data_IF_593689056957
#
_entry.id   IF_593689056957
#
_cell.length_a   1.000
_cell.length_b   1.000
_cell.length_c   1.000
_cell.angle_alpha   90.00
_cell.angle_beta   90.00
_cell.angle_gamma   90.00
#
_symmetry.space_group_name_H-M   'P 1'
#
loop_
_entity.id
_entity.type
_entity.pdbx_description
1 polymer ?
#
# COMPACT_ATOMS: atom_id res chain seq x y z
N UNK A 1 -0.56 10.03 5.98
CA UNK A 1 -1.42 9.90 4.75
C UNK A 1 -2.63 10.67 5.11
N UNK A 2 -4.16 10.59 4.83
CA UNK A 2 -5.40 10.71 5.44
C UNK A 2 -5.86 10.05 6.50
N UNK A 3 -5.86 10.53 7.98
CA UNK A 3 -6.62 9.66 8.68
C UNK A 3 -8.05 10.43 9.32
N UNK A 4 -9.28 9.63 9.77
CA UNK A 4 -10.18 9.75 9.99
C UNK A 4 -10.14 9.80 11.25
N UNK A 5 -10.17 11.06 12.44
CA UNK A 5 -10.46 10.71 13.99
C UNK A 5 -12.24 11.33 14.04
N UNK A 6 -12.53 10.76 14.87
CA UNK A 6 -14.03 11.26 15.58
C UNK A 6 -13.43 11.97 16.62
N UNK A 7 -13.87 13.14 17.27
CA UNK A 7 -13.61 13.53 18.35
C UNK A 7 -14.96 13.35 19.48
N UNK A 8 -16.12 13.49 18.63
CA UNK A 8 -17.19 13.55 20.05
C UNK A 8 -17.83 11.94 20.11
N UNK A 9 -17.95 11.77 21.26
CA UNK A 9 -18.52 10.45 21.70
C UNK A 9 -19.58 9.79 20.90
N UNK A 10 -20.72 10.70 20.79
CA UNK A 10 -21.84 10.73 20.61
C UNK A 10 -22.36 10.31 19.19
N UNK A 11 -21.45 10.99 18.58
CA UNK A 11 -21.59 10.89 17.07
C UNK A 11 -20.63 9.50 16.30
N UNK A 12 -19.33 9.23 17.30
CA UNK A 12 -18.54 8.54 16.71
C UNK A 12 -18.92 6.95 16.05
N UNK A 13 -19.97 6.51 16.20
CA UNK A 13 -20.56 5.48 16.43
C UNK A 13 -21.05 5.22 14.83
N UNK A 14 -21.60 6.63 14.47
CA UNK A 14 -22.26 6.70 13.07
C UNK A 14 -21.30 7.03 11.90
N UNK A 15 -20.16 6.88 12.41
CA UNK A 15 -19.09 6.77 11.21
C UNK A 15 -17.74 5.43 11.05
N UNK A 16 -18.08 4.78 12.34
CA UNK A 16 -18.00 3.73 12.68
C UNK A 16 -18.32 2.33 11.78
N UNK A 17 -19.91 2.82 11.67
CA UNK A 17 -20.63 2.26 10.71
C UNK A 17 -20.35 1.90 9.47
N UNK A 18 -20.27 3.56 8.91
CA UNK A 18 -19.38 3.00 7.01
C UNK A 18 -18.43 2.48 6.75
N UNK A 19 -17.37 1.79 7.69
CA UNK A 19 -16.50 1.00 7.84
C UNK A 19 -17.10 -0.40 7.94
N UNK A 20 -17.79 -0.90 8.76
CA UNK A 20 -18.44 -1.73 8.97
C UNK A 20 -19.10 -2.53 7.68
N UNK A 21 -20.05 -1.06 7.29
CA UNK A 21 -20.82 -1.49 6.17
C UNK A 21 -20.21 -1.18 4.57
N UNK A 22 -19.04 -1.32 4.86
CA UNK A 22 -17.98 -0.83 3.23
C UNK A 22 -18.83 0.78 2.73
N UNK A 23 -18.90 1.35 3.12
CA UNK A 23 -19.38 2.69 2.85
C UNK A 23 -18.60 3.53 2.42
N UNK A 24 -17.50 3.45 2.96
CA UNK A 24 -16.13 4.20 2.81
C UNK A 24 -14.97 3.97 1.85
N UNK A 25 -15.16 4.94 0.41
CA UNK A 25 -13.85 4.41 -0.64
C UNK A 25 -12.50 4.83 0.07
N UNK A 26 -11.97 3.75 -0.11
CA UNK A 26 -10.41 4.40 0.10
C UNK A 26 -9.43 4.63 -1.01
N UNK A 27 -8.61 5.17 -1.01
CA UNK A 27 -7.99 5.26 -2.38
C UNK A 27 -6.18 5.58 -1.54
N UNK A 28 -5.46 4.23 -2.08
CA UNK A 28 -3.80 4.58 -1.53
C UNK A 28 -3.08 4.92 -3.08
N UNK A 29 -1.61 4.99 -2.68
CA UNK A 29 -0.84 5.16 -3.74
C UNK A 29 0.55 4.31 -3.02
N UNK A 30 0.91 3.59 -4.02
CA UNK A 30 2.52 2.98 -3.24
C UNK A 30 3.58 2.92 -4.83
N UNK A 31 4.76 2.83 -4.41
CA UNK A 31 5.58 2.21 -5.32
C UNK A 31 6.08 1.10 -5.14
N UNK A 32 6.57 0.35 -6.01
CA UNK A 32 6.99 -0.79 -6.32
C UNK A 32 7.50 -0.87 -7.50
N UNK A 33 8.17 -1.82 -7.47
CA UNK A 33 8.97 -2.33 -8.94
C UNK A 33 8.10 -2.86 -10.29
N UNK A 34 8.32 -2.27 -11.29
CA UNK A 34 7.78 -2.06 -12.47
C UNK A 34 7.66 -3.18 -12.77
N UNK A 35 8.20 -3.93 -12.51
CA UNK A 35 7.77 -5.72 -13.08
C UNK A 35 8.02 -6.54 -11.73
N UNK A 36 7.05 -7.55 -11.72
CA UNK A 36 6.85 -8.62 -10.83
C UNK A 36 8.61 -9.32 -10.43
N UNK A 37 8.87 -9.91 -8.91
CA UNK A 37 10.09 -10.12 -8.57
C UNK A 37 10.13 -12.07 -9.09
N UNK A 38 11.52 -12.13 -9.71
CA UNK A 38 11.61 -13.55 -10.43
C UNK A 38 10.23 -14.42 -9.65
N UNK A 39 9.94 -16.07 -10.97
CA UNK A 39 8.90 -16.37 -9.99
C UNK A 39 8.11 -16.02 -9.77
N UNK A 40 7.31 -15.19 -10.07
CA UNK A 40 6.26 -14.69 -10.36
C UNK A 40 5.60 -14.27 -11.73
N UNK A 41 4.35 -14.31 -12.04
CA UNK A 41 4.11 -13.91 -13.79
C UNK A 41 3.54 -13.08 -13.69
N UNK A 42 3.27 -12.35 -14.61
CA UNK A 42 3.51 -10.91 -15.39
C UNK A 42 2.08 -10.98 -14.81
N UNK A 43 1.77 -9.33 -14.78
CA UNK A 43 0.55 -9.18 -14.30
C UNK A 43 -0.37 -7.62 -15.27
N UNK A 44 -1.37 -8.39 -15.52
CA UNK A 44 -2.01 -7.56 -16.28
C UNK A 44 -2.89 -6.73 -15.92
N UNK A 45 -2.38 -5.04 -15.56
CA UNK A 45 -3.56 -3.73 -15.02
C UNK A 45 -4.38 -3.55 -15.52
N UNK A 46 -5.39 -3.32 -14.90
CA UNK A 46 -5.95 -3.34 -13.89
C UNK A 46 -6.20 -4.65 -13.22
N UNK A 47 -5.63 -5.17 -11.97
CA UNK A 47 -6.53 -6.56 -10.86
C UNK A 47 -7.01 -6.23 -10.25
N UNK A 48 -7.34 -7.14 -9.63
CA UNK A 48 -8.27 -7.50 -8.27
C UNK A 48 -7.77 -8.90 -8.12
N UNK A 49 -6.91 -8.43 -6.39
CA UNK A 49 -6.01 -9.57 -5.36
C UNK A 49 -7.47 -10.12 -4.60
N UNK A 50 -7.68 -11.00 -4.74
CA UNK A 50 -8.81 -12.11 -3.36
C UNK A 50 -7.80 -12.25 -2.47
N UNK A 51 -7.82 -12.73 -1.36
CA UNK A 51 -7.06 -13.65 -0.64
C UNK A 51 -7.62 -13.52 0.94
N UNK A 52 -7.86 -14.92 0.85
CA UNK A 52 -7.88 -14.98 2.89
C UNK A 52 -6.73 -14.32 3.60
N UNK A 53 -7.24 -13.58 4.56
CA UNK A 53 -5.57 -12.72 4.99
C UNK A 53 -6.38 -13.70 6.78
N UNK A 54 -5.06 -13.88 7.43
CA UNK A 54 -5.22 -14.04 9.08
C UNK A 54 -4.10 -13.17 10.04
N UNK A 55 -4.37 -12.99 10.86
CA UNK A 55 -3.63 -12.35 11.70
C UNK A 55 -3.50 -13.19 13.19
N UNK A 56 -2.55 -13.72 13.25
CA UNK A 56 -2.18 -14.38 14.59
C UNK A 56 -1.49 -13.31 15.74
N UNK A 57 -2.24 -13.09 16.53
CA UNK A 57 -1.34 -12.70 18.43
C UNK A 57 0.05 -12.62 18.44
N UNK A 58 0.28 -13.77 17.88
CA UNK A 58 1.95 -14.20 18.33
C UNK A 58 2.80 -13.83 17.76
N UNK A 59 2.27 -13.52 15.86
CA UNK A 59 2.90 -13.21 14.80
C UNK A 59 2.91 -12.09 14.54
N UNK A 60 3.92 -11.34 13.69
CA UNK A 60 4.05 -9.89 13.49
C UNK A 60 3.40 -10.08 12.37
N UNK A 61 3.27 -10.95 11.23
CA UNK A 61 3.10 -10.90 10.16
C UNK A 61 1.64 -10.84 9.96
N UNK A 62 1.09 -10.51 8.89
CA UNK A 62 -0.39 -11.52 8.30
C UNK A 62 -0.38 -12.45 7.43
N UNK A 63 -0.67 -13.34 7.42
CA UNK A 63 -0.50 -14.52 6.75
C UNK A 63 -1.95 -14.56 5.49
N UNK A 64 -1.29 -15.43 4.66
CA UNK A 64 -2.33 -15.43 3.54
C UNK A 64 -2.85 -17.21 3.93
N UNK A 65 -3.99 -17.69 3.93
CA UNK A 65 -4.14 -18.99 4.38
C UNK A 65 -5.25 -19.30 3.11
N UNK A 66 -5.45 -20.84 3.04
CA UNK A 66 -6.36 -21.43 2.17
C UNK A 66 -8.11 -20.51 2.87
N UNK A 67 -8.75 -20.63 1.75
CA UNK A 67 -10.23 -20.93 2.07
C UNK A 67 -10.99 -19.50 1.19
N UNK A 68 -12.08 -19.64 1.94
CA UNK A 68 -12.94 -18.00 1.38
C UNK A 68 -12.47 -16.40 1.49
N UNK A 69 -12.25 -15.28 0.35
CA UNK A 69 -11.28 -14.44 0.58
C UNK A 69 -12.19 -13.89 1.36
N UNK A 70 -11.43 -13.13 1.93
CA UNK A 70 -11.48 -11.35 3.26
C UNK A 70 -11.43 -10.59 3.14
N UNK A 71 -10.03 -10.83 1.82
CA UNK A 71 -9.76 -9.19 1.75
C UNK A 71 -9.73 -9.25 0.13
N UNK A 72 -9.97 -8.21 -0.34
CA UNK A 72 -10.23 -7.49 -1.55
C UNK A 72 -9.25 -6.39 -1.63
N UNK A 73 -8.68 -6.29 -3.02
CA UNK A 73 -8.10 -4.96 -3.37
C UNK A 73 -7.94 -4.80 -5.24
N UNK A 74 -8.26 -3.46 -5.73
CA UNK A 74 -8.58 -3.47 -6.50
C UNK A 74 -6.88 -2.22 -6.90
N UNK A 75 -6.21 -2.65 -8.06
CA UNK A 75 -4.88 -2.45 -8.04
C UNK A 75 -4.54 -2.16 -9.55
N UNK A 76 -4.38 -0.93 -9.71
CA UNK A 76 -3.99 -0.31 -11.05
C UNK A 76 -2.34 0.36 -11.12
N UNK A 77 -1.87 0.35 -11.92
CA UNK A 77 -0.52 0.61 -12.27
C UNK A 77 -0.55 1.71 -13.15
N UNK A 78 0.00 2.80 -12.31
CA UNK A 78 -0.33 4.74 -12.90
C UNK A 78 0.51 5.15 -13.84
N UNK A 79 2.03 4.66 -13.70
CA UNK A 79 3.04 5.38 -14.28
C UNK A 79 4.45 4.21 -14.22
N UNK A 80 5.18 4.16 -14.92
CA UNK A 80 6.25 3.79 -14.65
C UNK A 80 7.55 4.56 -14.93
N UNK A 81 8.83 4.48 -14.38
CA UNK A 81 9.93 5.26 -13.69
C UNK A 81 11.29 4.32 -13.94
N UNK A 82 12.39 5.34 -14.27
CA UNK A 82 13.67 4.62 -14.02
C UNK A 82 13.67 5.16 -12.10
N UNK A 83 14.31 4.50 -11.41
CA UNK A 83 14.26 4.79 -9.86
C UNK A 83 15.64 5.53 -9.83
N UNK A 84 15.08 6.70 -8.55
CA UNK A 84 16.48 7.18 -7.99
C UNK A 84 17.78 6.52 -7.61
N UNK A 85 19.22 6.93 -7.61
CA UNK A 85 19.89 6.21 -6.91
C UNK A 85 20.05 7.21 -5.83
N UNK A 86 18.61 7.53 -5.14
CA UNK A 86 19.06 8.42 -3.59
C UNK A 86 18.87 7.34 -2.62
N UNK A 87 19.93 6.52 -2.16
CA UNK A 87 19.65 5.58 -0.90
C UNK A 87 20.78 4.62 -0.52
N UNK A 88 22.08 4.94 -0.92
CA UNK A 88 23.52 4.64 0.04
C UNK A 88 23.75 3.42 -0.97
N UNK A 89 25.36 4.06 -1.33
CA UNK A 89 26.04 3.31 -1.95
C UNK A 89 27.10 2.44 -0.35
N UNK A 90 27.26 1.45 -0.39
CA UNK A 90 28.76 0.53 -0.43
C UNK A 90 28.37 -1.10 0.07
N UNK A 91 28.69 -2.03 -0.85
CA UNK A 91 28.75 -2.79 -1.29
C UNK A 91 29.90 -2.99 -2.31
N UNK A 92 30.73 -3.33 -2.12
CA UNK A 92 31.89 -4.15 -2.99
C UNK A 92 32.02 -4.83 -3.58
N UNK A 93 31.36 -4.66 -4.75
CA UNK A 93 31.44 -6.70 -5.54
C UNK A 93 30.92 -6.08 -6.80
N UNK A 94 32.56 -6.31 -8.23
CA UNK A 94 32.06 -5.82 -8.88
C UNK A 94 31.72 -7.06 -10.14
N UNK A 95 30.35 -6.04 -10.81
CA UNK A 95 30.17 -6.54 -12.24
C UNK A 95 28.74 -6.22 -13.00
N UNK A 96 28.70 -5.39 -13.73
CA UNK A 96 27.45 -5.14 -14.34
C UNK A 96 27.08 -3.48 -14.09
N UNK A 97 26.88 -3.11 -15.27
CA UNK A 97 26.00 -1.50 -14.98
C UNK A 97 24.50 -1.80 -15.61
N UNK A 98 23.81 -2.47 -14.07
CA UNK A 98 22.39 -2.77 -13.91
C UNK A 98 22.06 -1.01 -14.06
N UNK A 99 21.20 -0.38 -14.97
CA UNK A 99 20.65 0.42 -14.45
C UNK A 99 19.59 -0.01 -14.16
N UNK A 100 19.32 1.45 -13.73
CA UNK A 100 18.37 1.53 -12.42
C UNK A 100 17.30 1.30 -12.23
N UNK A 101 16.85 0.15 -11.48
CA UNK A 101 15.64 -0.31 -11.15
C UNK A 101 14.49 0.21 -11.79
N UNK A 102 13.67 -0.03 -12.99
CA UNK A 102 12.31 0.82 -13.02
C UNK A 102 11.67 0.36 -12.15
N UNK A 103 11.01 1.70 -11.58
CA UNK A 103 10.01 1.33 -10.67
C UNK A 103 8.68 1.46 -11.16
N UNK A 104 7.43 1.64 -10.60
CA UNK A 104 5.94 2.24 -11.06
C UNK A 104 5.27 2.77 -9.68
N UNK A 105 4.30 3.61 -9.96
CA UNK A 105 3.24 4.57 -9.02
C UNK A 105 2.02 3.25 -9.10
N UNK A 106 1.76 3.23 -8.31
CA UNK A 106 0.39 1.92 -8.57
C UNK A 106 -0.99 2.78 -7.58
N UNK A 107 -1.87 2.77 -7.83
CA UNK A 107 -3.46 2.87 -7.22
C UNK A 107 -3.80 1.63 -6.58
N UNK A 108 -4.37 1.53 -5.60
CA UNK A 108 -4.69 0.38 -4.54
C UNK A 108 -6.19 1.19 -3.91
N UNK A 109 -7.18 0.96 -4.41
CA UNK A 109 -8.52 0.58 -3.86
C UNK A 109 -9.24 -0.73 -2.80
N UNK A 110 -8.67 -0.49 -1.71
CA UNK A 110 -9.27 -1.90 -1.32
C UNK A 110 -10.72 -1.87 -0.41
N UNK A 111 -11.54 -2.86 -0.81
CA UNK A 111 -12.63 -3.22 -0.23
C UNK A 111 -12.93 -4.10 1.02
N UNK A 112 -11.81 -3.70 1.47
CA UNK A 112 -12.05 -4.37 3.09
C UNK A 112 -10.74 -3.48 3.74
N UNK A 113 -10.35 -4.03 4.71
CA UNK A 113 -9.48 -3.25 5.82
C UNK A 113 -9.14 -4.19 7.16
N UNK A 114 -8.09 -5.42 6.32
CA UNK A 114 -7.42 -6.09 6.95
C UNK A 114 -6.01 -5.86 7.16
N UNK A 115 -5.30 -5.89 8.58
CA UNK A 115 -4.32 -5.67 8.85
C UNK A 115 -2.79 -6.06 7.83
N UNK A 116 -2.42 -5.04 7.55
CA UNK A 116 -1.32 -4.79 6.28
C UNK A 116 -1.82 -5.58 4.64
N UNK A 117 -3.02 -5.52 4.39
CA UNK A 117 -3.32 -6.16 3.32
C UNK A 117 -3.06 -5.63 1.86
N UNK A 118 -2.50 -4.00 1.62
CA UNK A 118 -2.19 -3.77 1.17
C UNK A 118 -0.59 -4.13 0.63
N UNK A 119 -0.48 -4.05 1.47
CA UNK A 119 1.39 -4.86 1.61
C UNK A 119 1.18 -6.56 0.82
N UNK A 120 0.26 -6.99 1.82
CA UNK A 120 0.35 -8.33 1.56
C UNK A 120 -0.04 -8.34 0.33
N UNK A 121 -0.81 -8.18 -0.39
CA UNK A 121 -1.62 -8.02 -1.61
C UNK A 121 -0.33 -7.57 -2.78
N UNK A 122 0.24 -6.28 -2.51
CA UNK A 122 1.74 -6.38 -3.77
C UNK A 122 3.24 -7.27 -3.48
N UNK A 123 3.19 -7.54 -2.12
CA UNK A 123 4.16 -9.16 -2.16
C UNK A 123 3.69 -10.01 -2.68
N UNK A 124 2.66 -10.66 -2.38
CA UNK A 124 1.93 -11.61 -3.03
C UNK A 124 1.52 -11.76 -4.86
N UNK A 125 1.78 -10.41 -5.72
CA UNK A 125 1.98 -10.39 -6.87
C UNK A 125 3.56 -10.30 -7.38
N UNK A 126 4.16 -10.53 -6.54
CA UNK A 126 6.11 -10.42 -6.73
C UNK A 126 6.47 -8.25 -6.49
N UNK A 127 5.16 -7.76 -5.88
CA UNK A 127 5.24 -6.41 -6.66
C UNK A 127 5.60 -5.82 -5.29
N UNK A 128 6.45 -6.23 -4.24
CA UNK A 128 6.70 -5.53 -2.85
C UNK A 128 6.81 -4.05 -2.95
N UNK A 129 6.44 -3.77 -1.78
CA UNK A 129 6.80 -2.40 -1.63
C UNK A 129 7.52 -1.81 -1.30
N UNK A 130 8.68 -0.75 -1.76
CA UNK A 130 10.02 0.17 -1.77
C UNK A 130 9.96 0.37 -0.12
N UNK A 131 10.87 0.26 0.50
CA UNK A 131 11.09 0.03 1.82
C UNK A 131 9.89 -0.80 2.87
N UNK A 132 9.64 -1.39 2.42
CA UNK A 132 8.51 -2.51 2.92
C UNK A 132 9.45 -3.16 3.86
N UNK A 133 9.78 -3.34 5.19
CA UNK A 133 10.71 -3.99 5.97
C UNK A 133 9.46 -5.29 6.64
N UNK A 134 8.93 -5.89 6.20
CA UNK A 134 7.60 -6.65 6.47
C UNK A 134 7.25 -7.90 5.90
N UNK A 135 7.44 -7.56 4.03
CA UNK A 135 6.73 -8.35 3.11
C UNK A 135 7.79 -7.87 1.60
N UNK A 136 8.09 -8.57 0.82
CA UNK A 136 7.36 -10.18 0.95
C UNK A 136 8.88 -10.98 2.02
N UNK A 137 9.58 -10.71 2.64
CA UNK A 137 10.83 -11.27 3.58
C UNK A 137 10.55 -10.10 5.22
N UNK A 138 10.37 -10.75 5.97
CA UNK A 138 10.80 -10.62 7.22
C UNK A 138 12.15 -9.51 7.56
N UNK A 139 12.43 -8.27 7.53
CA UNK A 139 14.02 -8.24 7.42
C UNK A 139 14.10 -8.31 9.25
N UNK A 140 15.54 -8.70 9.38
CA UNK A 140 15.91 -8.07 11.04
C UNK A 140 15.57 -6.77 11.71
N UNK A 141 15.16 -6.93 12.76
CA UNK A 141 14.80 -5.68 13.60
C UNK A 141 16.05 -4.77 13.45
N UNK A 142 16.02 -3.73 12.97
CA UNK A 142 16.65 -2.45 12.77
C UNK A 142 16.10 -1.40 13.51
N UNK A 143 16.91 -0.41 13.95
CA UNK A 143 16.18 0.44 14.29
C UNK A 143 15.60 1.28 13.58
N UNK A 144 14.35 1.86 13.16
CA UNK A 144 13.36 3.05 12.39
C UNK A 144 14.37 4.02 11.34
N UNK A 145 14.54 3.46 10.23
CA UNK A 145 15.15 4.67 9.29
C UNK A 145 14.42 5.32 8.53
N UNK A 146 13.88 6.44 8.75
CA UNK A 146 13.36 7.30 8.27
C UNK A 146 13.98 7.97 7.61
N UNK A 147 14.93 7.50 6.60
CA UNK A 147 15.46 8.17 5.06
C UNK A 147 14.02 7.21 4.51
N UNK A 148 14.36 6.13 4.53
CA UNK A 148 14.03 5.06 3.62
C UNK A 148 12.64 4.70 4.52
N UNK A 149 11.32 5.49 4.61
CA UNK A 149 10.53 5.30 4.64
C UNK A 149 9.31 4.51 4.05
N UNK A 150 8.33 3.57 4.35
CA UNK A 150 7.18 3.12 3.50
C UNK A 150 6.69 3.47 2.51
N UNK A 151 7.19 3.31 1.10
CA UNK A 151 6.32 4.02 -0.19
C UNK A 151 5.10 3.58 -0.36
N UNK A 152 3.91 3.70 0.42
CA UNK A 152 2.86 3.70 1.01
C UNK A 152 2.04 4.54 1.32
N UNK A 153 0.45 5.07 0.90
CA UNK A 153 0.48 6.62 1.20
C UNK A 153 -1.37 6.44 1.11
N UNK A 154 -1.84 7.20 2.40
CA UNK A 154 -3.43 6.93 2.44
C UNK A 154 -3.45 8.24 1.31
N UNK A 155 -3.75 8.41 0.26
CA UNK A 155 -4.42 9.32 -0.87
C UNK A 155 -5.41 10.10 -0.52
N UNK A 156 -6.38 9.32 -0.63
CA UNK A 156 -8.01 9.76 -0.73
C UNK A 156 -8.69 9.23 0.46
N UNK A 157 -9.80 9.60 0.89
CA UNK A 157 -11.27 8.74 1.51
C UNK A 157 -12.50 9.62 0.95
N UNK A 158 -13.20 9.00 0.50
CA UNK A 158 -14.73 9.52 0.04
C UNK A 158 -16.04 8.25 1.29
N UNK A 159 -16.87 9.30 1.54
CA UNK A 159 -17.77 8.83 1.93
C UNK A 159 -19.35 9.66 1.60
N UNK A 160 -20.43 9.50 2.81
CA UNK A 160 -21.22 10.29 2.69
C UNK A 160 -21.61 10.74 4.03
N UNK A 161 -21.09 11.56 4.67
CA UNK A 161 -21.40 12.65 6.13
C UNK A 161 -22.65 11.70 6.83
N UNK A 162 -22.50 10.96 8.04
CA UNK A 162 -23.62 10.65 8.26
C UNK A 162 -24.15 11.37 9.12
N UNK A 163 -24.02 12.88 9.98
CA UNK A 163 -24.35 13.72 10.12
C UNK A 163 -25.05 15.01 8.86
N UNK A 164 -24.44 15.31 8.63
CA UNK A 164 -24.76 16.26 7.14
C UNK A 164 -25.42 15.67 5.82
N UNK A 165 -25.08 14.25 5.58
CA UNK A 165 -25.27 13.19 4.91
C UNK A 165 -24.96 13.98 3.16
N UNK A 166 -24.20 14.87 3.23
CA UNK A 166 -23.33 15.20 2.06
C UNK A 166 -22.37 14.35 1.65
N UNK A 167 -22.15 14.21 0.47
CA UNK A 167 -21.01 13.57 -0.17
C UNK A 167 -19.66 14.22 0.25
N UNK A 168 -18.73 13.92 0.90
CA UNK A 168 -17.35 14.33 1.35
C UNK A 168 -16.43 13.68 0.61
N UNK A 169 -15.16 14.01 0.63
CA UNK A 169 -13.78 13.73 0.26
C UNK A 169 -13.11 14.39 0.52
N UNK A 170 -11.60 13.72 1.31
CA UNK A 170 -10.73 14.46 1.32
C UNK A 170 -9.28 13.55 0.95
N UNK A 171 -8.29 14.68 0.40
CA UNK A 171 -7.06 14.06 -0.05
C UNK A 171 -5.66 14.40 0.83
N UNK A 172 -4.94 13.85 0.47
CA UNK A 172 -3.59 14.31 1.25
C UNK A 172 -2.88 14.65 0.08
N UNK A 173 -2.41 16.08 0.43
CA UNK A 173 -0.80 16.28 -0.70
C UNK A 173 0.04 15.77 -0.15
N UNK A 174 0.39 14.87 1.15
CA UNK A 174 1.67 14.54 0.65
C UNK A 174 2.44 13.54 -0.50
N UNK A 175 3.36 13.33 -0.94
CA UNK A 175 3.84 12.42 -2.03
C UNK A 175 4.36 11.20 -1.52
N UNK A 176 4.97 11.00 -2.53
CA UNK A 176 5.81 9.35 -2.02
C UNK A 176 7.46 9.49 -2.94
N UNK A 177 8.38 9.06 -1.92
CA UNK A 177 9.61 10.30 -1.89
C UNK A 177 10.37 9.57 -3.26
N UNK A 178 10.03 8.38 -3.40
CA UNK A 178 10.57 7.50 -4.32
C UNK A 178 9.42 7.40 -6.18
N UNK A 179 8.50 8.47 -5.64
CA UNK A 179 7.93 8.56 -7.25
C UNK A 179 8.64 10.15 -7.43
N UNK A 180 8.32 10.44 -9.09
CA UNK A 180 8.56 11.43 -9.98
C UNK A 180 7.50 12.42 -8.87
N UNK A 181 8.58 14.11 -8.90
CA UNK A 181 7.50 14.62 -8.13
C UNK A 181 6.89 15.36 -9.19
N UNK A 182 4.78 14.98 -9.37
CA UNK A 182 4.13 15.65 -9.87
C UNK A 182 4.20 17.01 -10.25
N UNK A 183 5.15 17.47 -11.38
CA UNK A 183 4.91 18.68 -12.35
C UNK A 183 3.92 19.29 -11.65
N UNK A 184 3.40 20.16 -11.33
CA UNK A 184 2.35 20.96 -11.30
C UNK A 184 1.81 21.92 -12.14
#
# INVERSE_FOLDING_TARGET
GVLLLSTNPETRGRYQVLFEKRQVQKEYECVSAAEPAAGHPAVDFPVVVRNRMTKSRSYLLAEVIDGEPNAETRIERLETFDGGATGGAAGTGAAGTVGAPRLARYRLEPHSGKTHQLRVHMASLGLGIVNDAFYPDLLDKAPDDYTKALQLQARGIRFVDPISKKPVEYRSRLELSEAPRTRC
#
